data_IF_211482263959
#
_entry.id   IF_211482263959
#
_cell.length_a   1.000
_cell.length_b   1.000
_cell.length_c   1.000
_cell.angle_alpha   90.00
_cell.angle_beta   90.00
_cell.angle_gamma   90.00
#
_symmetry.space_group_name_H-M   'P 1'
#
loop_
_entity.id
_entity.type
_entity.pdbx_description
1 polymer ?
#
# COMPACT_ATOMS: atom_id res chain seq x y z
N UNK A 1 21.34 2.20 47.21
CA UNK A 1 20.35 3.36 45.85
C UNK A 1 21.71 4.21 45.73
N UNK A 2 22.48 4.94 46.37
CA UNK A 2 23.35 6.17 45.58
C UNK A 2 24.07 5.76 44.66
N UNK A 3 24.93 4.61 44.65
CA UNK A 3 26.06 3.78 44.16
C UNK A 3 25.37 4.22 42.41
N UNK A 4 23.86 3.61 42.37
CA UNK A 4 23.11 3.85 41.22
C UNK A 4 22.84 5.08 40.53
N UNK A 5 22.89 6.20 41.39
CA UNK A 5 22.05 7.55 41.62
C UNK A 5 23.57 8.40 40.93
N UNK A 6 25.05 7.81 41.36
CA UNK A 6 26.02 8.20 40.78
C UNK A 6 26.26 7.77 39.61
N UNK A 7 26.22 6.59 39.47
CA UNK A 7 26.69 5.59 38.21
C UNK A 7 25.68 6.46 36.65
N UNK A 8 24.53 6.28 37.23
CA UNK A 8 23.39 7.38 36.34
C UNK A 8 23.84 8.62 35.83
N UNK A 9 24.41 9.53 36.94
CA UNK A 9 24.70 11.04 36.43
C UNK A 9 25.85 10.74 35.27
N UNK A 10 26.99 9.66 35.70
CA UNK A 10 27.78 10.05 35.22
C UNK A 10 27.50 9.40 33.99
N UNK A 11 27.07 8.11 33.60
CA UNK A 11 26.57 7.56 32.24
C UNK A 11 25.56 8.36 31.53
N UNK A 12 24.80 9.44 31.53
CA UNK A 12 24.34 10.31 30.86
C UNK A 12 24.91 11.74 31.14
N UNK A 13 26.01 11.97 30.48
CA UNK A 13 27.01 13.11 30.47
C UNK A 13 27.08 13.64 29.48
N UNK A 14 27.87 14.55 28.76
CA UNK A 14 27.51 15.54 27.69
C UNK A 14 28.53 14.92 26.55
N UNK A 15 29.73 13.99 27.68
CA UNK A 15 31.19 13.98 27.20
C UNK A 15 30.79 12.71 26.71
N UNK A 16 30.11 11.81 27.47
CA UNK A 16 29.64 10.57 27.24
C UNK A 16 28.42 10.19 26.05
N UNK A 17 27.41 11.02 26.16
CA UNK A 17 26.62 10.76 24.92
C UNK A 17 27.65 11.37 23.65
N UNK A 18 28.00 12.62 23.84
CA UNK A 18 28.68 12.69 22.46
C UNK A 18 30.19 12.17 21.56
N UNK A 19 30.70 11.14 22.49
CA UNK A 19 31.44 10.07 22.64
C UNK A 19 31.11 9.04 22.04
N UNK A 20 30.04 8.41 22.23
CA UNK A 20 29.01 7.30 21.82
C UNK A 20 28.56 8.01 20.22
N UNK A 21 28.18 9.23 20.21
CA UNK A 21 27.93 9.33 18.57
C UNK A 21 28.85 9.26 17.69
N UNK A 22 30.53 9.96 18.26
CA UNK A 22 31.32 10.11 17.13
C UNK A 22 31.89 8.57 16.86
N UNK A 23 31.85 7.64 18.49
CA UNK A 23 32.01 5.99 18.23
C UNK A 23 31.46 5.48 16.84
N UNK A 24 29.69 5.82 16.84
CA UNK A 24 29.33 4.90 15.93
C UNK A 24 29.08 5.69 14.46
N UNK A 25 29.97 6.22 13.94
CA UNK A 25 29.86 7.31 13.15
C UNK A 25 29.16 8.55 12.48
N UNK A 26 28.24 8.39 13.65
CA UNK A 26 26.90 9.51 13.37
C UNK A 26 27.33 10.53 14.07
N UNK A 27 26.55 12.14 13.63
CA UNK A 27 26.77 13.68 14.53
C UNK A 27 25.75 13.58 14.90
N UNK A 28 25.86 13.87 16.35
CA UNK A 28 24.65 14.46 17.07
C UNK A 28 24.39 15.73 16.21
N UNK A 29 23.17 15.64 16.18
CA UNK A 29 21.85 16.79 15.44
C UNK A 29 22.20 17.74 16.45
N UNK A 30 23.12 19.18 15.73
CA UNK A 30 23.04 19.99 16.39
C UNK A 30 21.49 20.77 17.00
N UNK A 31 21.34 21.04 18.66
CA UNK A 31 20.34 22.33 18.79
C UNK A 31 20.97 23.17 17.94
N UNK A 32 20.03 23.92 17.02
CA UNK A 32 19.56 24.83 16.29
C UNK A 32 19.96 26.43 16.69
N UNK A 33 21.41 26.28 16.56
CA UNK A 33 22.20 27.74 16.84
C UNK A 33 22.01 28.58 15.54
N UNK A 34 21.09 29.31 15.85
CA UNK A 34 20.98 30.27 14.54
C UNK A 34 21.79 31.15 14.08
N UNK A 35 22.58 30.83 13.08
CA UNK A 35 23.89 31.70 12.54
C UNK A 35 23.69 31.53 10.67
N UNK A 36 23.83 32.37 10.82
CA UNK A 36 24.08 32.83 8.87
C UNK A 36 24.59 31.52 8.57
N UNK A 37 24.39 30.91 7.68
CA UNK A 37 25.52 31.04 6.42
C UNK A 37 24.82 30.53 5.53
N UNK A 38 25.00 31.74 4.58
CA UNK A 38 24.57 31.99 3.03
C UNK A 38 25.51 30.92 2.55
N UNK A 39 25.00 29.87 1.89
CA UNK A 39 24.90 28.84 0.89
C UNK A 39 23.92 27.90 0.60
N UNK A 40 22.94 28.47 -0.44
CA UNK A 40 21.86 27.94 -1.40
C UNK A 40 22.22 27.20 -2.35
N UNK A 41 22.44 26.20 -2.35
CA UNK A 41 22.69 25.08 -3.78
C UNK A 41 21.83 25.68 -4.56
N UNK A 42 21.84 25.65 -5.93
CA UNK A 42 21.04 25.99 -6.99
C UNK A 42 20.58 24.76 -7.49
N UNK A 43 19.48 24.19 -6.53
CA UNK A 43 18.65 23.35 -7.04
C UNK A 43 17.17 24.22 -7.10
N UNK A 44 17.30 24.75 -8.06
CA UNK A 44 15.49 25.38 -8.41
C UNK A 44 15.21 23.93 -8.47
N UNK A 45 14.68 23.27 -7.51
CA UNK A 45 13.54 22.13 -7.22
C UNK A 45 12.34 22.79 -8.02
N UNK A 46 12.25 22.37 -9.15
CA UNK A 46 10.96 22.35 -10.10
C UNK A 46 9.87 21.73 -9.05
N UNK A 47 9.12 22.70 -8.63
CA UNK A 47 8.28 22.33 -7.77
C UNK A 47 7.00 21.96 -9.17
N UNK A 48 7.40 21.18 -9.88
CA UNK A 48 6.35 20.07 -10.22
C UNK A 48 5.40 19.62 -9.40
N UNK A 49 3.96 20.11 -9.08
CA UNK A 49 3.44 19.63 -8.02
C UNK A 49 3.57 18.46 -7.32
N UNK A 50 3.34 18.55 -6.31
CA UNK A 50 2.92 17.34 -5.14
C UNK A 50 1.69 16.98 -5.16
N UNK A 51 1.41 16.89 -6.55
CA UNK A 51 0.19 16.37 -7.09
C UNK A 51 -0.33 15.05 -7.23
N UNK A 52 -0.93 14.25 -5.87
CA UNK A 52 -1.14 13.11 -6.26
C UNK A 52 -1.52 12.78 -7.82
N UNK A 53 -1.07 11.61 -8.02
CA UNK A 53 -1.27 11.19 -9.47
C UNK A 53 -2.43 11.60 -9.55
N UNK A 54 -2.92 12.29 -11.04
CA UNK A 54 -4.71 12.33 -11.66
C UNK A 54 -5.05 11.07 -11.62
N UNK A 55 -6.29 11.16 -10.88
CA UNK A 55 -6.89 10.13 -10.92
C UNK A 55 -7.59 9.72 -12.34
N UNK A 56 -8.14 8.50 -12.35
CA UNK A 56 -7.89 7.78 -13.85
C UNK A 56 -8.97 8.37 -14.74
N UNK A 57 -10.10 8.95 -14.24
CA UNK A 57 -11.31 9.51 -14.39
C UNK A 57 -10.87 10.87 -15.04
N UNK A 58 -10.16 12.00 -14.18
CA UNK A 58 -9.65 12.97 -14.19
C UNK A 58 -8.60 13.22 -15.89
N UNK A 59 -7.61 12.09 -15.83
CA UNK A 59 -6.59 12.20 -16.96
C UNK A 59 -7.95 11.64 -18.53
N UNK A 60 -8.62 10.38 -18.07
CA UNK A 60 -9.22 10.58 -19.34
C UNK A 60 -10.21 11.37 -19.78
N UNK A 61 -10.88 12.30 -18.83
CA UNK A 61 -11.48 13.74 -19.38
C UNK A 61 -10.37 14.24 -20.19
N UNK A 62 -9.35 14.60 -19.36
CA UNK A 62 -8.35 15.72 -19.80
C UNK A 62 -8.06 15.54 -20.95
N UNK A 63 -7.92 13.96 -21.68
CA UNK A 63 -7.40 14.00 -22.77
C UNK A 63 -8.31 14.05 -23.83
N UNK A 64 -9.08 13.52 -23.41
CA UNK A 64 -10.59 13.68 -24.53
C UNK A 64 -11.09 14.90 -24.57
N UNK A 65 -11.01 16.08 -23.85
CA UNK A 65 -11.19 17.37 -23.82
C UNK A 65 -9.97 17.66 -24.84
N UNK A 66 -8.54 17.68 -24.82
CA UNK A 66 -7.10 17.81 -25.66
C UNK A 66 -7.94 16.91 -27.29
N UNK A 67 -8.14 16.36 -27.49
CA UNK A 67 -8.41 15.43 -28.75
C UNK A 67 -9.22 16.14 -29.45
N UNK A 68 -10.27 16.48 -28.75
CA UNK A 68 -11.47 17.51 -29.15
C UNK A 68 -10.89 18.58 -29.52
N UNK A 69 -10.04 19.62 -28.84
CA UNK A 69 -10.02 21.12 -29.02
C UNK A 69 -8.42 20.44 -30.39
N UNK A 70 -7.73 19.41 -30.46
CA UNK A 70 -6.82 19.28 -31.48
C UNK A 70 -7.71 19.02 -32.62
N UNK A 71 -8.30 18.06 -32.63
CA UNK A 71 -9.60 18.27 -34.20
C UNK A 71 -10.03 19.29 -34.95
N UNK A 72 -10.52 20.65 -33.43
CA UNK A 72 -10.19 22.33 -34.20
C UNK A 72 -9.35 22.82 -34.36
N UNK A 73 -8.54 22.58 -34.08
CA UNK A 73 -7.31 23.21 -34.60
C UNK A 73 -6.28 23.31 -35.57
N UNK A 74 -6.07 24.14 -36.15
CA UNK A 74 -4.91 25.23 -37.39
C UNK A 74 -3.29 23.47 -37.00
N UNK A 75 -3.41 22.77 -36.25
CA UNK A 75 -1.85 21.92 -36.13
C UNK A 75 -1.64 21.38 -37.14
N UNK A 76 -0.53 20.86 -37.57
CA UNK A 76 -0.39 19.98 -38.60
C UNK A 76 -0.47 18.88 -38.49
N UNK A 77 -0.61 17.73 -39.28
CA UNK A 77 -1.02 16.47 -39.01
C UNK A 77 -0.17 15.56 -38.37
N UNK A 78 1.31 15.51 -38.83
CA UNK A 78 2.45 14.75 -37.35
C UNK A 78 2.33 15.32 -36.10
N UNK A 79 2.11 16.36 -35.81
CA UNK A 79 2.16 17.13 -34.31
C UNK A 79 0.85 16.35 -33.58
N UNK A 80 -0.41 16.19 -34.53
CA UNK A 80 -1.59 16.09 -33.83
C UNK A 80 -1.22 14.48 -33.97
N UNK A 81 -0.94 14.17 -34.57
CA UNK A 81 -0.81 12.49 -34.04
C UNK A 81 0.27 12.12 -33.06
N UNK A 82 1.60 12.92 -32.84
CA UNK A 82 2.59 13.10 -31.81
C UNK A 82 1.58 13.26 -30.52
N UNK A 83 1.17 14.15 -30.00
CA UNK A 83 0.05 14.28 -28.81
C UNK A 83 -0.92 13.83 -28.67
N UNK A 84 -1.72 12.89 -30.05
CA UNK A 84 -2.49 11.73 -29.37
C UNK A 84 -1.53 10.30 -29.22
N UNK A 85 -0.39 10.07 -29.27
CA UNK A 85 0.26 9.07 -29.01
C UNK A 85 0.76 9.57 -27.81
N UNK A 86 0.94 10.50 -27.62
CA UNK A 86 1.41 10.73 -25.80
C UNK A 86 0.31 10.64 -24.70
N UNK A 87 -0.98 11.08 -25.15
CA UNK A 87 -2.34 11.03 -24.01
C UNK A 87 -2.48 10.01 -24.48
N UNK A 88 -2.26 8.69 -25.51
CA UNK A 88 -2.70 7.50 -25.05
C UNK A 88 -1.45 6.96 -24.35
N UNK A 89 -0.17 7.15 -24.38
CA UNK A 89 0.97 6.43 -23.81
C UNK A 89 0.77 6.79 -22.35
N UNK A 90 0.47 8.29 -21.92
CA UNK A 90 0.17 8.50 -20.06
C UNK A 90 -0.92 7.77 -19.77
N UNK A 91 -2.57 7.48 -20.68
CA UNK A 91 -3.42 6.63 -19.99
C UNK A 91 -2.85 5.35 -19.77
N UNK A 92 -2.06 4.58 -20.82
CA UNK A 92 -1.58 3.49 -20.37
C UNK A 92 -0.63 3.25 -19.49
N UNK A 93 0.20 4.60 -19.05
CA UNK A 93 1.44 4.02 -18.06
C UNK A 93 0.35 4.39 -16.85
N UNK A 94 -0.67 5.36 -16.64
CA UNK A 94 -1.37 5.43 -15.42
C UNK A 94 -1.83 4.40 -14.93
N UNK A 95 -2.59 3.41 -15.98
CA UNK A 95 -3.40 2.37 -15.49
C UNK A 95 -2.69 1.28 -15.18
N UNK A 96 -1.09 0.97 -15.80
CA UNK A 96 -0.28 0.04 -15.36
C UNK A 96 0.25 0.70 -13.78
N UNK A 97 0.09 2.12 -13.64
CA UNK A 97 0.78 2.16 -12.37
C UNK A 97 -0.48 2.04 -11.13
N UNK A 98 -1.44 2.08 -11.87
CA UNK A 98 -2.65 1.80 -10.64
C UNK A 98 -2.75 0.65 -10.44
N UNK A 99 -2.86 -0.39 -11.15
CA UNK A 99 -2.77 -1.71 -11.19
C UNK A 99 -1.60 -2.32 -10.55
N UNK A 100 -0.61 -1.69 -10.47
CA UNK A 100 1.06 -2.41 -10.46
C UNK A 100 0.83 -1.75 -8.25
N UNK A 101 0.49 -0.23 -7.83
CA UNK A 101 0.01 -0.19 -6.77
C UNK A 101 -0.60 -0.61 -6.12
N UNK A 102 -2.29 -1.02 -6.52
CA UNK A 102 -2.66 -2.28 -6.38
C UNK A 102 -2.56 -3.43 -5.84
N UNK A 103 -1.25 -4.24 -6.81
CA UNK A 103 -1.07 -4.88 -6.07
C UNK A 103 0.01 -4.96 -4.87
N UNK A 104 0.97 -4.01 -5.06
CA UNK A 104 1.93 -3.81 -4.18
C UNK A 104 1.13 -3.56 -2.93
N UNK A 105 0.01 -3.24 -2.56
CA UNK A 105 -0.18 -2.85 -1.11
C UNK A 105 -0.91 -4.00 -1.11
N UNK A 106 -1.91 -4.73 -1.99
CA UNK A 106 -1.92 -5.85 -1.28
C UNK A 106 -1.22 -7.14 -0.94
N UNK A 107 -0.49 -6.88 -1.47
CA UNK A 107 1.02 -8.00 -0.88
C UNK A 107 1.91 -7.55 0.18
N UNK A 108 1.70 -5.60 0.43
CA UNK A 108 2.18 -5.38 1.87
C UNK A 108 0.85 -5.49 3.00
N UNK A 109 -0.02 -5.73 2.04
CA UNK A 109 -1.58 -6.09 3.27
C UNK A 109 -1.14 -7.32 3.78
N UNK A 110 -1.03 -8.46 3.06
CA UNK A 110 -0.65 -10.04 3.25
C UNK A 110 0.39 -10.20 4.17
N UNK A 111 1.50 -9.89 3.63
CA UNK A 111 2.66 -9.45 4.33
C UNK A 111 2.56 -8.83 5.54
N UNK A 112 2.24 -8.08 6.10
CA UNK A 112 1.83 -7.26 7.46
C UNK A 112 0.73 -8.40 8.31
N UNK A 113 -0.26 -8.99 7.49
CA UNK A 113 -1.12 -9.51 8.30
C UNK A 113 -0.23 -10.89 9.11
N UNK A 114 0.91 -11.48 8.13
CA UNK A 114 1.33 -12.97 8.59
C UNK A 114 2.56 -12.32 9.38
N UNK A 115 3.09 -10.85 9.15
CA UNK A 115 4.30 -10.66 9.99
C UNK A 115 3.11 -10.53 11.58
N UNK A 116 2.22 -9.74 11.67
CA UNK A 116 1.39 -9.92 12.79
C UNK A 116 1.18 -11.16 13.07
N UNK A 117 1.80 -12.04 13.99
CA UNK A 117 1.35 -12.87 14.59
C UNK A 117 0.34 -12.82 15.92
N UNK A 118 -0.81 -12.17 15.16
CA UNK A 118 -1.76 -11.94 16.77
C UNK A 118 -2.51 -13.00 16.88
N UNK A 119 -2.59 -14.46 16.84
CA UNK A 119 -2.92 -15.89 17.03
C UNK A 119 -2.03 -16.43 18.31
N UNK A 120 -2.52 -17.40 19.36
CA UNK A 120 -1.61 -17.87 20.05
C UNK A 120 -0.60 -17.69 20.05
N UNK A 121 0.24 -18.20 21.13
CA UNK A 121 1.05 -18.12 22.24
C UNK A 121 1.94 -17.06 22.18
N UNK A 122 2.40 -16.46 20.83
CA UNK A 122 2.87 -15.46 20.44
C UNK A 122 2.43 -14.19 20.38
N UNK A 123 0.94 -13.96 20.36
CA UNK A 123 0.48 -12.91 20.37
C UNK A 123 -0.05 -12.40 21.82
N UNK A 124 0.20 -13.71 22.60
CA UNK A 124 0.00 -13.60 24.72
C UNK A 124 1.02 -12.68 24.93
N UNK A 125 2.71 -13.70 24.42
CA UNK A 125 3.95 -13.29 25.26
C UNK A 125 4.74 -11.92 24.76
N UNK A 126 3.79 -11.24 23.40
CA UNK A 126 4.23 -10.10 22.65
C UNK A 126 3.90 -9.10 23.78
N UNK A 127 4.81 -7.98 24.08
CA UNK A 127 4.62 -7.03 24.64
C UNK A 127 4.04 -6.94 26.01
N UNK A 128 3.47 -7.72 26.77
CA UNK A 128 3.55 -8.05 28.04
C UNK A 128 4.33 -8.23 28.97
N UNK A 129 4.14 -7.47 29.90
CA UNK A 129 5.61 -7.61 31.05
C UNK A 129 4.77 -8.85 32.08
N UNK A 130 5.27 -8.98 32.41
CA UNK A 130 4.17 -10.28 33.45
C UNK A 130 5.23 -10.14 34.70
N UNK A 131 4.59 -10.14 35.84
CA UNK A 131 5.60 -10.45 36.94
C UNK A 131 5.54 -11.99 37.95
N UNK A 132 4.35 -12.32 37.46
CA UNK A 132 3.80 -13.92 37.63
C UNK A 132 3.94 -14.79 36.64
N UNK A 133 4.59 -16.05 36.93
CA UNK A 133 4.89 -16.80 35.89
C UNK A 133 3.35 -18.02 35.94
N UNK A 134 2.52 -17.71 36.69
CA UNK A 134 0.97 -18.76 37.10
C UNK A 134 0.35 -18.01 35.91
N UNK A 135 0.15 -16.67 35.81
CA UNK A 135 -0.74 -15.93 35.10
C UNK A 135 -0.54 -16.50 33.18
N UNK A 136 0.79 -16.75 33.24
CA UNK A 136 1.51 -16.56 32.02
C UNK A 136 1.08 -18.25 31.16
N UNK A 137 1.46 -18.86 32.60
CA UNK A 137 0.90 -20.61 32.09
C UNK A 137 -0.48 -20.53 31.53
N UNK A 138 -1.55 -20.00 32.03
CA UNK A 138 -2.53 -19.93 31.99
C UNK A 138 -3.31 -19.79 30.95
N UNK A 139 -2.91 -18.17 30.38
CA UNK A 139 -2.70 -17.89 29.51
C UNK A 139 -2.12 -18.03 27.67
N UNK A 140 -1.30 -19.19 27.98
CA UNK A 140 -0.41 -20.40 26.96
C UNK A 140 -1.53 -21.02 26.57
N UNK A 141 -1.78 -22.13 28.09
CA UNK A 141 -2.95 -23.22 27.65
C UNK A 141 -4.24 -22.99 26.78
N UNK A 142 -4.47 -21.22 27.25
CA UNK A 142 -6.07 -21.27 26.43
C UNK A 142 -5.88 -20.85 25.39
N UNK A 143 -4.47 -19.87 25.03
CA UNK A 143 -4.25 -19.58 23.48
C UNK A 143 -3.90 -21.09 22.63
N UNK A 144 -3.32 -21.96 23.21
CA UNK A 144 -3.06 -23.19 22.45
C UNK A 144 -4.70 -23.80 22.07
N UNK A 145 -5.62 -24.07 23.34
CA UNK A 145 -6.38 -24.79 22.90
C UNK A 145 -6.87 -23.82 22.31
N UNK A 146 -7.84 -22.93 22.14
CA UNK A 146 -7.96 -21.82 21.05
C UNK A 146 -7.79 -22.11 19.61
N UNK A 147 -6.33 -21.92 19.72
CA UNK A 147 -5.34 -22.18 17.92
C UNK A 147 -5.47 -23.78 17.82
N UNK A 148 -5.95 -25.02 18.41
CA UNK A 148 -6.16 -26.14 18.40
C UNK A 148 -7.22 -26.11 17.71
N UNK A 149 -8.15 -25.76 18.32
CA UNK A 149 -10.07 -26.02 18.23
C UNK A 149 -10.16 -25.30 16.81
N UNK A 150 -9.79 -23.44 16.49
CA UNK A 150 -9.55 -23.23 15.12
C UNK A 150 -8.61 -23.86 13.91
N UNK A 151 -7.95 -24.84 14.28
CA UNK A 151 -7.34 -24.97 13.00
C UNK A 151 -7.93 -26.52 12.67
N UNK A 152 -8.09 -27.37 13.80
CA UNK A 152 -9.07 -28.96 13.78
C UNK A 152 -10.49 -28.21 12.67
N UNK A 153 -11.29 -27.30 12.67
CA UNK A 153 -12.24 -26.43 12.34
C UNK A 153 -12.22 -26.36 10.75
N UNK A 154 -10.94 -25.69 10.48
CA UNK A 154 -10.69 -25.00 9.02
C UNK A 154 -9.54 -25.86 7.92
N UNK A 155 -9.77 -27.46 8.50
CA UNK A 155 -9.30 -28.76 7.86
C UNK A 155 -9.91 -29.37 6.81
N UNK A 156 -10.18 -28.73 5.57
CA UNK A 156 -10.52 -29.46 4.66
C UNK A 156 -10.33 -30.77 4.41
N UNK A 157 -10.78 -32.04 5.19
CA UNK A 157 -10.60 -33.43 4.49
C UNK A 157 -9.99 -33.31 2.80
N UNK A 158 -8.84 -33.13 2.45
CA UNK A 158 -8.39 -33.19 1.34
C UNK A 158 -8.33 -35.05 1.06
N UNK A 159 -9.33 -35.95 1.01
CA UNK A 159 -8.87 -37.13 0.79
C UNK A 159 -8.67 -37.14 -1.15
N UNK A 160 -8.00 -37.55 -1.38
CA UNK A 160 -7.61 -37.68 -2.66
C UNK A 160 -8.41 -38.76 -3.47
N UNK A 161 -9.62 -38.10 -3.79
CA UNK A 161 -10.79 -38.82 -4.50
C UNK A 161 -10.03 -39.39 -6.43
N UNK A 162 -10.58 -40.45 -6.81
CA UNK A 162 -10.09 -40.67 -7.85
C UNK A 162 -10.54 -40.05 -8.90
N UNK A 163 -9.94 -39.90 -9.96
CA UNK A 163 -10.70 -38.74 -11.19
C UNK A 163 -11.25 -40.02 -12.17
N UNK A 164 -12.75 -39.87 -11.87
CA UNK A 164 -13.72 -40.53 -12.63
C UNK A 164 -14.24 -39.58 -13.32
N UNK A 165 -14.46 -39.66 -14.66
CA UNK A 165 -14.98 -37.57 -14.97
C UNK A 165 -16.29 -37.56 -15.16
N UNK A 166 -16.71 -35.93 -15.09
CA UNK A 166 -17.60 -35.54 -15.70
C UNK A 166 -18.73 -35.50 -14.92
N UNK A 167 -18.98 -34.23 -14.41
CA UNK A 167 -20.64 -33.15 -14.73
C UNK A 167 -20.45 -32.07 -13.67
N UNK A 168 -20.03 -31.12 -14.82
CA UNK A 168 -20.24 -29.48 -15.06
C UNK A 168 -21.19 -29.34 -14.79
N UNK A 169 -21.92 -28.59 -13.84
CA UNK A 169 -24.03 -28.20 -13.40
C UNK A 169 -23.09 -26.48 -14.18
N UNK A 170 -23.46 -26.44 -15.13
CA UNK A 170 -23.67 -25.40 -15.28
C UNK A 170 -24.76 -24.02 -14.55
N UNK A 171 -24.57 -23.15 -13.55
CA UNK A 171 -25.70 -22.36 -12.96
C UNK A 171 -26.11 -21.72 -14.12
N UNK A 172 -27.65 -21.95 -14.71
CA UNK A 172 -28.44 -20.94 -15.09
C UNK A 172 -29.15 -20.29 -14.20
N UNK A 173 -28.71 -18.84 -14.34
CA UNK A 173 -29.46 -17.86 -13.69
C UNK A 173 -30.19 -16.85 -14.72
N UNK A 174 -31.35 -17.21 -15.17
CA UNK A 174 -31.91 -16.41 -16.60
C UNK A 174 -32.43 -15.32 -15.44
N UNK A 175 -33.24 -14.40 -16.68
CA UNK A 175 -33.80 -13.43 -17.09
C UNK A 175 -33.54 -11.78 -16.16
N UNK A 176 -33.85 -10.71 -16.64
CA UNK A 176 -34.65 -10.05 -17.37
C UNK A 176 -33.75 -9.53 -18.61
N UNK A 177 -34.80 -9.46 -19.70
CA UNK A 177 -34.10 -8.85 -21.23
C UNK A 177 -35.64 -7.47 -20.78
N UNK A 178 -34.94 -6.17 -20.69
CA UNK A 178 -35.93 -5.30 -20.87
C UNK A 178 -35.90 -4.99 -22.45
N UNK A 179 -36.74 -4.81 -23.24
CA UNK A 179 -37.08 -4.71 -24.99
C UNK A 179 -37.69 -3.48 -25.08
N UNK A 180 -36.51 -2.56 -25.53
CA UNK A 180 -37.02 -1.22 -26.38
C UNK A 180 -37.11 -1.62 -27.74
N UNK A 181 -37.92 -1.77 -28.10
CA UNK A 181 -38.45 -1.79 -29.77
C UNK A 181 -39.38 -0.27 -30.13
N UNK A 182 -38.69 0.40 -30.55
CA UNK A 182 -39.45 1.51 -30.96
C UNK A 182 -39.34 2.05 -32.83
N UNK A 183 -39.09 1.38 -33.48
CA UNK A 183 -39.04 1.98 -34.84
C UNK A 183 -40.52 2.33 -35.06
N UNK A 184 -40.12 3.87 -35.19
CA UNK A 184 -41.05 5.03 -35.82
C UNK A 184 -40.46 6.06 -36.64
N UNK A 185 -39.97 4.68 -37.63
CA UNK A 185 -40.40 5.76 -39.18
C UNK A 185 -39.85 7.26 -39.22
N UNK A 186 -38.64 7.03 -40.63
CA UNK A 186 -38.91 7.62 -41.19
C UNK A 186 -39.32 9.24 -41.64
N UNK A 187 -37.82 10.05 -41.47
CA UNK A 187 -38.18 11.41 -43.03
C UNK A 187 -37.29 12.49 -43.00
N UNK A 188 -36.85 12.01 -44.33
CA UNK A 188 -35.86 13.26 -45.50
C UNK A 188 -33.94 13.50 -45.32
N UNK A 189 -34.10 12.63 -46.29
CA UNK A 189 -33.11 13.50 -47.38
C UNK A 189 -31.69 13.76 -47.11
#
# INVERSE_FOLDING_TARGET
MEAYIQARAAAFSTLNITSAWRGSGATAIPAADSHSSSYAPYYRRSSSRTATPPDFNTLQKANTVLSTALNQGVLNTPTKRYINKLADETERLNTRNTLQKRETDNLRSIIQKRRTQNKGKRAVLKGQFHISTEELRSQVVEAEAATATATASQRPRTTPQPINEAVIEEIDEESEEELYDSDLDELAL
#
